data_IF_296277165861
#
_entry.id   IF_296277165861
#
_cell.length_a   1.000
_cell.length_b   1.000
_cell.length_c   1.000
_cell.angle_alpha   90.00
_cell.angle_beta   90.00
_cell.angle_gamma   90.00
#
_symmetry.space_group_name_H-M   'P 1'
#
loop_
_entity.id
_entity.type
_entity.pdbx_description
1 polymer ?
#
# COMPACT_ATOMS: atom_id res chain seq x y z
N UNK A 1 -56.99 -16.24 55.48
CA UNK A 1 -56.75 -16.40 54.09
C UNK A 1 -56.12 -15.11 53.94
N UNK A 2 -55.23 -15.32 54.57
CA UNK A 2 -53.74 -15.12 53.29
C UNK A 2 -53.24 -14.01 52.75
N UNK A 3 -52.94 -12.72 53.01
CA UNK A 3 -51.39 -12.38 53.65
C UNK A 3 -50.57 -12.50 52.52
N UNK A 4 -49.80 -11.38 52.12
CA UNK A 4 -48.53 -11.37 52.92
C UNK A 4 -47.77 -10.66 51.56
N UNK A 5 -47.54 -9.22 52.00
CA UNK A 5 -46.14 -8.32 52.18
C UNK A 5 -45.35 -8.47 51.00
N UNK A 6 -44.86 -6.96 50.56
CA UNK A 6 -44.37 -5.96 50.55
C UNK A 6 -42.84 -6.52 51.23
N UNK A 7 -41.92 -5.93 50.22
CA UNK A 7 -40.76 -4.99 50.69
C UNK A 7 -39.89 -4.27 49.25
N UNK A 8 -40.43 -3.07 49.50
CA UNK A 8 -39.98 -1.76 48.91
C UNK A 8 -38.35 -1.59 49.55
N UNK A 9 -37.18 -1.38 49.13
CA UNK A 9 -35.98 -0.09 49.49
C UNK A 9 -35.87 0.29 48.08
N UNK A 10 -35.95 1.80 48.52
CA UNK A 10 -35.22 2.98 47.84
C UNK A 10 -34.68 3.50 48.75
N UNK A 11 -33.35 3.88 48.87
CA UNK A 11 -32.71 5.27 49.67
C UNK A 11 -31.55 5.96 48.86
N UNK A 12 -32.77 7.00 48.58
CA UNK A 12 -32.25 8.52 48.08
C UNK A 12 -31.37 9.05 49.86
N UNK A 13 -30.91 9.46 49.67
CA UNK A 13 -29.95 11.05 51.03
C UNK A 13 -30.01 12.30 49.39
N UNK A 14 -29.81 13.14 49.66
CA UNK A 14 -29.36 14.47 49.56
C UNK A 14 -28.60 14.93 50.26
N UNK A 15 -27.54 15.93 50.14
CA UNK A 15 -27.42 16.99 50.24
C UNK A 15 -26.24 17.58 49.48
N UNK A 16 -26.44 18.80 48.92
CA UNK A 16 -25.52 20.19 48.49
C UNK A 16 -24.76 21.02 49.42
N UNK A 17 -23.72 21.99 49.02
CA UNK A 17 -22.40 22.10 49.78
C UNK A 17 -22.47 23.61 50.49
N UNK A 18 -21.79 23.92 51.59
CA UNK A 18 -20.93 24.81 50.95
C UNK A 18 -19.88 25.68 50.85
N UNK A 19 -18.78 26.06 50.20
CA UNK A 19 -17.72 27.14 50.76
C UNK A 19 -16.53 27.51 50.23
N UNK A 20 -16.20 28.40 49.16
CA UNK A 20 -15.24 29.58 49.46
C UNK A 20 -14.09 29.23 49.75
N UNK A 21 -12.91 29.79 48.86
CA UNK A 21 -12.29 30.58 49.44
C UNK A 21 -11.12 31.03 48.66
N UNK A 22 -11.09 32.14 47.59
CA UNK A 22 -10.10 32.89 46.96
C UNK A 22 -8.78 33.05 47.20
N UNK A 23 -8.08 33.80 46.30
CA UNK A 23 -6.23 34.73 46.56
C UNK A 23 -5.60 33.85 45.88
N UNK A 24 -4.88 33.69 45.05
CA UNK A 24 -4.59 34.91 44.09
C UNK A 24 -2.59 35.00 44.05
N UNK A 25 -2.20 35.30 43.05
CA UNK A 25 -1.12 35.84 42.96
C UNK A 25 -0.05 35.57 41.50
N UNK A 26 -0.57 36.64 40.28
CA UNK A 26 0.77 36.82 39.78
C UNK A 26 1.67 37.18 39.76
N UNK A 27 2.68 36.49 39.17
CA UNK A 27 4.16 37.11 39.00
C UNK A 27 5.34 36.71 37.68
N UNK A 28 5.38 37.89 36.83
CA UNK A 28 6.66 37.04 35.82
C UNK A 28 7.27 36.91 36.38
N UNK A 29 8.17 36.51 35.80
CA UNK A 29 9.73 36.98 35.85
C UNK A 29 10.74 36.23 34.44
N UNK A 30 11.41 37.41 33.94
CA UNK A 30 11.69 37.81 33.16
C UNK A 30 13.18 37.18 32.65
N UNK A 31 13.86 36.38 32.04
CA UNK A 31 15.43 36.43 31.37
C UNK A 31 15.10 36.05 29.92
N UNK A 32 15.43 36.51 29.07
CA UNK A 32 17.08 37.09 28.54
C UNK A 32 17.81 36.65 28.27
N UNK A 33 18.05 35.86 27.03
CA UNK A 33 19.37 35.47 26.11
C UNK A 33 20.13 34.54 26.41
N UNK A 34 19.92 33.23 25.16
CA UNK A 34 21.50 33.81 24.04
C UNK A 34 21.41 32.23 22.83
N UNK A 35 21.45 33.00 22.13
CA UNK A 35 22.10 31.97 20.57
C UNK A 35 23.32 32.15 21.02
N UNK A 36 23.84 30.58 20.40
CA UNK A 36 25.40 31.24 19.67
C UNK A 36 25.40 30.07 18.65
N UNK A 37 25.75 31.01 17.36
CA UNK A 37 25.80 30.48 15.94
C UNK A 37 27.46 31.16 15.99
N UNK A 38 27.97 29.93 15.39
CA UNK A 38 29.29 30.24 15.12
C UNK A 38 29.91 29.55 14.56
N UNK A 39 30.30 30.00 12.70
CA UNK A 39 31.26 29.56 12.27
C UNK A 39 32.45 28.78 12.34
N UNK A 40 32.90 27.80 11.31
CA UNK A 40 34.29 28.17 10.75
C UNK A 40 35.53 27.64 11.02
N UNK A 41 36.15 26.27 10.71
CA UNK A 41 37.03 26.11 10.13
C UNK A 41 38.10 24.98 10.95
N UNK A 42 38.47 23.63 10.39
CA UNK A 42 39.41 22.72 9.54
C UNK A 42 40.97 22.99 10.20
N UNK A 43 41.57 22.11 11.05
CA UNK A 43 42.59 21.15 10.40
C UNK A 43 42.94 20.11 11.71
N UNK A 44 42.73 18.93 11.34
CA UNK A 44 43.54 17.79 11.20
C UNK A 44 44.32 16.87 12.23
N UNK A 45 44.57 16.26 12.90
CA UNK A 45 45.32 15.21 12.90
C UNK A 45 45.01 14.01 13.85
N UNK A 46 44.99 12.71 13.04
CA UNK A 46 45.30 11.19 13.57
C UNK A 46 44.16 10.21 13.79
N UNK A 47 43.99 9.35 13.19
CA UNK A 47 43.94 7.88 13.33
C UNK A 47 43.13 7.03 14.78
N UNK A 48 42.22 6.50 14.17
CA UNK A 48 41.38 5.30 15.07
C UNK A 48 40.57 4.80 14.09
N UNK A 49 40.46 3.55 13.60
CA UNK A 49 39.26 3.00 12.60
C UNK A 49 38.00 2.57 13.35
N UNK A 50 37.07 2.63 12.70
CA UNK A 50 36.10 2.13 12.83
C UNK A 50 34.95 2.03 11.48
N UNK A 51 34.87 1.35 11.12
CA UNK A 51 33.99 1.19 10.14
C UNK A 51 32.56 1.96 9.93
N UNK A 52 32.38 2.25 9.18
CA UNK A 52 30.88 3.14 8.95
C UNK A 52 30.66 2.63 7.53
N UNK A 53 28.92 2.00 7.95
CA UNK A 53 28.10 1.85 6.73
C UNK A 53 27.81 2.99 5.93
N UNK A 54 27.95 3.31 4.52
CA UNK A 54 27.97 4.40 3.78
C UNK A 54 26.61 4.04 2.87
N UNK A 55 25.61 5.34 3.28
CA UNK A 55 24.43 5.72 3.50
C UNK A 55 24.59 5.79 1.67
N UNK A 56 24.17 4.93 0.52
CA UNK A 56 24.43 4.98 -0.71
C UNK A 56 22.95 5.85 -0.94
N UNK A 57 22.93 7.09 -1.09
CA UNK A 57 22.11 8.14 -1.73
C UNK A 57 21.71 7.57 -3.01
N UNK A 58 20.58 7.59 -3.84
CA UNK A 58 19.97 7.09 -5.16
C UNK A 58 20.11 7.84 -5.98
N UNK A 59 20.56 8.04 -7.15
CA UNK A 59 21.18 8.25 -8.49
C UNK A 59 20.00 8.54 -9.21
N UNK A 60 19.36 10.09 -9.25
CA UNK A 60 18.77 10.60 -9.96
C UNK A 60 19.08 10.45 -11.70
N UNK A 61 18.61 9.58 -12.13
CA UNK A 61 18.49 9.41 -14.12
C UNK A 61 17.41 10.21 -14.35
N UNK A 62 17.40 11.54 -14.77
CA UNK A 62 16.18 11.96 -15.54
C UNK A 62 17.93 12.97 -16.49
N UNK A 63 17.82 12.68 -17.71
CA UNK A 63 18.21 13.16 -18.81
C UNK A 63 18.33 12.08 -19.88
N UNK A 64 17.59 11.88 -20.93
CA UNK A 64 18.43 11.51 -22.16
C UNK A 64 17.04 12.35 -23.32
N UNK A 65 17.07 13.70 -23.30
CA UNK A 65 16.61 13.77 -25.15
C UNK A 65 17.61 13.37 -26.09
N UNK A 66 16.10 12.76 -26.71
CA UNK A 66 16.67 12.08 -27.90
C UNK A 66 16.19 11.58 -29.03
N UNK A 67 16.41 12.94 -30.06
CA UNK A 67 15.97 13.40 -30.90
C UNK A 67 15.20 11.84 -32.10
N UNK A 68 14.50 11.76 -32.52
CA UNK A 68 14.07 10.65 -33.14
C UNK A 68 14.67 10.96 -34.87
N UNK A 69 15.48 10.27 -35.61
CA UNK A 69 15.77 9.66 -36.87
C UNK A 69 14.67 9.44 -37.62
N UNK A 70 13.93 10.14 -38.51
CA UNK A 70 12.44 9.81 -39.69
C UNK A 70 13.13 8.68 -40.02
N UNK A 71 12.75 7.95 -40.04
CA UNK A 71 12.45 6.34 -40.79
C UNK A 71 12.30 6.50 -42.32
N UNK A 72 13.41 6.38 -43.05
CA UNK A 72 13.03 6.46 -44.89
C UNK A 72 12.42 4.66 -45.21
N UNK A 73 11.69 4.42 -46.10
CA UNK A 73 11.11 3.41 -46.38
C UNK A 73 12.20 1.90 -46.97
N UNK A 74 10.98 0.89 -46.42
CA UNK A 74 11.41 -0.06 -46.44
C UNK A 74 12.43 -1.13 -47.72
N UNK A 75 13.49 -1.50 -47.38
CA UNK A 75 14.41 -2.31 -48.12
C UNK A 75 14.25 -3.39 -47.54
N UNK A 76 13.22 -5.04 -48.12
CA UNK A 76 13.41 -6.46 -47.47
C UNK A 76 15.26 -6.61 -47.66
N UNK A 77 15.77 -6.72 -46.11
CA UNK A 77 16.76 -7.77 -46.12
C UNK A 77 16.73 -8.66 -46.15
N UNK A 78 16.72 -9.71 -47.34
CA UNK A 78 16.97 -11.30 -47.13
C UNK A 78 18.34 -11.85 -46.54
N UNK A 79 18.16 -12.09 -45.42
CA UNK A 79 19.07 -12.34 -44.56
C UNK A 79 18.66 -13.80 -43.68
N UNK A 80 19.19 -15.12 -44.15
CA UNK A 80 18.89 -16.52 -43.38
C UNK A 80 20.29 -16.62 -42.32
N UNK A 81 19.89 -16.12 -41.33
CA UNK A 81 20.57 -15.92 -40.13
C UNK A 81 20.16 -16.11 -38.76
N UNK A 82 20.02 -17.08 -37.92
CA UNK A 82 19.73 -17.14 -36.84
C UNK A 82 20.30 -16.27 -35.80
N UNK A 83 21.29 -15.07 -36.23
CA UNK A 83 21.89 -14.27 -35.59
C UNK A 83 20.86 -12.72 -35.74
N UNK A 84 20.20 -12.95 -36.87
CA UNK A 84 19.27 -11.82 -37.03
C UNK A 84 17.94 -11.34 -36.28
N UNK A 85 18.76 -11.75 -34.63
CA UNK A 85 17.42 -10.79 -34.13
C UNK A 85 17.15 -9.47 -34.38
N UNK A 86 15.92 -9.08 -34.61
CA UNK A 86 15.51 -7.51 -34.67
C UNK A 86 16.20 -6.67 -33.27
N UNK A 87 16.95 -5.84 -33.61
CA UNK A 87 17.96 -4.79 -32.44
C UNK A 87 16.59 -4.83 -31.17
N UNK A 88 15.76 -4.40 -31.38
CA UNK A 88 14.47 -4.10 -30.43
C UNK A 88 14.18 -5.87 -30.15
N UNK A 89 14.37 -6.60 -30.06
CA UNK A 89 14.06 -7.26 -29.35
C UNK A 89 15.32 -8.31 -28.20
N UNK A 90 16.78 -8.08 -29.05
CA UNK A 90 17.56 -7.88 -28.08
C UNK A 90 17.81 -7.38 -27.29
N UNK A 91 17.36 -6.06 -27.17
CA UNK A 91 17.71 -4.59 -25.99
C UNK A 91 16.30 -5.51 -25.32
N UNK A 92 15.21 -5.59 -25.68
CA UNK A 92 14.17 -6.10 -24.61
C UNK A 92 14.42 -7.57 -23.77
N UNK A 93 15.37 -8.16 -24.41
CA UNK A 93 15.23 -9.68 -23.30
C UNK A 93 16.92 -9.21 -22.62
N UNK A 94 17.96 -8.47 -23.02
CA UNK A 94 18.91 -7.87 -21.84
C UNK A 94 18.04 -7.17 -21.11
N UNK A 95 16.64 -6.16 -20.91
CA UNK A 95 16.49 -5.48 -20.50
C UNK A 95 15.51 -6.60 -19.54
N UNK A 96 15.03 -7.51 -19.49
CA UNK A 96 14.36 -8.45 -18.74
C UNK A 96 15.53 -9.07 -17.92
N UNK A 97 16.31 -9.62 -18.65
CA UNK A 97 17.67 -10.38 -17.68
C UNK A 97 18.18 -9.34 -16.57
N UNK A 98 17.82 -7.95 -17.07
CA UNK A 98 17.80 -6.97 -15.69
C UNK A 98 17.37 -6.90 -15.08
N UNK A 99 16.14 -7.04 -15.56
CA UNK A 99 14.42 -7.12 -14.34
C UNK A 99 14.87 -8.08 -13.36
N UNK A 100 14.96 -9.45 -13.69
CA UNK A 100 15.75 -10.38 -12.96
C UNK A 100 16.47 -10.17 -11.88
N UNK A 101 17.80 -9.80 -12.58
CA UNK A 101 19.02 -9.83 -11.51
C UNK A 101 18.72 -8.95 -10.61
N UNK A 102 17.91 -7.70 -10.26
CA UNK A 102 17.10 -7.07 -9.79
C UNK A 102 16.44 -7.99 -9.11
N UNK A 103 15.28 -8.54 -8.95
CA UNK A 103 14.65 -9.54 -8.49
C UNK A 103 15.47 -10.45 -7.67
N UNK A 104 16.40 -10.69 -8.17
CA UNK A 104 16.91 -11.60 -7.16
C UNK A 104 17.96 -11.15 -5.60
N UNK A 105 18.43 -9.82 -6.37
CA UNK A 105 19.00 -8.83 -5.80
C UNK A 105 17.87 -8.55 -4.67
N UNK A 106 17.04 -8.01 -4.83
CA UNK A 106 16.02 -7.98 -4.04
C UNK A 106 15.40 -8.95 -2.66
N UNK A 107 15.14 -9.98 -3.33
CA UNK A 107 15.23 -11.22 -2.83
C UNK A 107 16.02 -11.85 -2.00
N UNK A 108 17.34 -11.61 -2.25
CA UNK A 108 18.30 -11.85 -1.16
C UNK A 108 18.95 -10.98 0.16
N UNK A 109 18.37 -9.49 -0.55
CA UNK A 109 17.84 -8.70 1.22
C UNK A 109 16.71 -9.19 1.61
N UNK A 110 15.83 -9.44 1.25
CA UNK A 110 14.65 -9.84 1.79
C UNK A 110 14.97 -11.36 2.90
N UNK A 111 15.67 -12.15 2.30
CA UNK A 111 16.31 -13.25 3.01
C UNK A 111 17.60 -12.86 3.95
N UNK A 112 18.30 -11.75 3.88
CA UNK A 112 19.24 -11.55 4.75
C UNK A 112 18.98 -10.94 5.44
N UNK A 113 17.56 -9.92 5.49
CA UNK A 113 16.68 -9.68 6.82
C UNK A 113 16.14 -10.63 7.33
N UNK A 114 15.76 -11.79 6.65
CA UNK A 114 14.91 -12.94 7.41
C UNK A 114 16.01 -13.68 8.25
N UNK A 115 16.93 -13.75 8.13
CA UNK A 115 18.57 -15.07 8.31
C UNK A 115 18.32 -13.86 9.68
N UNK A 116 18.99 -12.87 9.38
CA UNK A 116 19.46 -11.76 10.76
C UNK A 116 18.20 -11.85 11.61
N UNK A 117 16.90 -11.83 11.37
CA UNK A 117 16.09 -11.87 12.65
C UNK A 117 16.11 -13.18 13.38
N UNK A 118 16.39 -14.23 12.60
CA UNK A 118 16.46 -15.81 12.91
C UNK A 118 17.50 -16.26 13.97
N UNK A 119 18.42 -15.78 13.81
CA UNK A 119 20.22 -15.78 14.16
C UNK A 119 20.42 -14.48 14.88
N UNK A 120 19.70 -13.02 14.79
CA UNK A 120 20.08 -11.97 15.39
C UNK A 120 19.95 -12.56 17.13
N UNK A 121 20.87 -11.79 18.23
CA UNK A 121 21.65 -12.28 19.22
C UNK A 121 21.09 -10.96 20.38
N UNK A 122 19.85 -10.04 21.04
CA UNK A 122 19.66 -9.28 21.37
C UNK A 122 18.28 -8.75 20.72
N UNK A 123 17.33 -7.90 21.56
CA UNK A 123 16.35 -7.10 21.72
C UNK A 123 16.28 -5.73 20.95
N UNK A 124 17.64 -5.26 21.14
CA UNK A 124 18.18 -3.46 20.23
C UNK A 124 18.26 -3.89 18.74
N UNK A 125 19.33 -5.09 18.56
CA UNK A 125 19.28 -5.83 17.47
C UNK A 125 18.21 -5.58 16.47
N UNK A 126 17.31 -6.54 17.12
CA UNK A 126 15.86 -7.11 16.85
C UNK A 126 14.84 -5.76 16.64
N UNK A 127 15.33 -5.18 17.16
CA UNK A 127 14.47 -3.51 17.00
C UNK A 127 14.75 -2.59 15.95
N UNK A 128 16.24 -2.76 15.72
CA UNK A 128 17.23 -2.02 15.01
C UNK A 128 16.91 -2.81 13.16
N UNK A 129 16.35 -4.03 13.11
CA UNK A 129 16.52 -4.90 12.11
C UNK A 129 14.66 -4.51 11.91
N UNK A 130 13.38 -4.08 13.08
CA UNK A 130 12.58 -3.94 12.63
C UNK A 130 12.19 -2.34 11.89
N UNK A 131 13.11 -1.51 12.32
CA UNK A 131 12.97 -0.74 11.56
C UNK A 131 13.17 -0.50 10.23
N UNK A 132 14.72 -1.21 9.71
CA UNK A 132 14.66 -1.10 8.64
C UNK A 132 14.07 -2.03 7.63
N UNK A 133 13.12 -2.61 7.97
CA UNK A 133 12.14 -3.17 6.99
C UNK A 133 11.14 -2.02 6.36
N UNK A 134 10.58 -1.26 6.93
CA UNK A 134 10.08 -0.27 6.49
C UNK A 134 10.71 0.31 4.72
N UNK A 135 11.84 0.80 5.33
CA UNK A 135 12.99 1.65 4.77
C UNK A 135 13.03 0.52 3.36
N UNK A 136 13.26 -1.51 3.71
CA UNK A 136 13.35 -1.78 2.62
C UNK A 136 12.10 -1.99 1.84
N UNK A 137 10.90 -1.57 2.38
CA UNK A 137 9.48 -1.84 1.35
C UNK A 137 9.74 -0.68 0.37
N UNK A 138 9.72 0.71 0.86
CA UNK A 138 10.37 1.69 0.16
C UNK A 138 10.95 1.82 -0.76
N UNK A 139 12.35 0.82 -0.75
CA UNK A 139 13.48 0.79 -1.89
C UNK A 139 12.77 -0.28 -2.65
N UNK A 140 11.86 -1.23 -2.38
CA UNK A 140 11.26 -1.90 -3.55
C UNK A 140 10.31 -0.94 -4.59
N UNK A 141 9.69 -0.15 -4.20
CA UNK A 141 8.39 0.98 -5.04
C UNK A 141 9.74 0.84 -6.23
N UNK A 142 10.41 1.62 -6.78
CA UNK A 142 10.99 1.77 -8.50
C UNK A 142 10.82 1.25 -8.88
N UNK A 143 11.10 -0.68 -8.32
CA UNK A 143 11.07 -2.01 -8.89
C UNK A 143 9.74 -2.15 -9.58
N UNK A 144 9.15 -2.32 -8.61
CA UNK A 144 7.72 -2.11 -8.99
C UNK A 144 7.11 -1.47 -10.32
N UNK A 145 7.45 0.11 -9.95
CA UNK A 145 7.11 0.90 -11.01
C UNK A 145 7.87 0.84 -12.23
N UNK A 146 8.92 0.34 -12.19
CA UNK A 146 9.44 -0.29 -13.52
C UNK A 146 8.85 -1.60 -14.31
N UNK A 147 8.26 -2.19 -13.54
CA UNK A 147 8.01 -3.51 -14.01
C UNK A 147 6.35 -2.90 -14.30
N UNK A 148 5.12 -2.15 -14.33
CA UNK A 148 4.36 -1.62 -14.42
C UNK A 148 4.61 -0.92 -15.98
N UNK A 149 5.37 -0.03 -15.81
CA UNK A 149 6.01 0.92 -16.92
C UNK A 149 6.07 0.35 -18.03
N UNK A 150 6.76 -1.13 -18.02
CA UNK A 150 7.05 -1.80 -19.51
C UNK A 150 5.69 -2.74 -19.39
N UNK A 151 4.70 -3.14 -18.94
CA UNK A 151 3.56 -3.56 -18.98
C UNK A 151 2.64 -2.72 -19.92
N UNK A 152 2.87 -1.63 -19.61
CA UNK A 152 1.58 -0.52 -20.12
C UNK A 152 2.30 -0.26 -21.88
N UNK A 153 3.38 -0.46 -22.21
CA UNK A 153 4.09 -0.27 -23.23
C UNK A 153 3.28 -1.04 -24.72
N UNK A 154 2.27 -2.32 -24.32
CA UNK A 154 1.27 -3.19 -25.37
C UNK A 154 0.00 -3.26 -25.24
N UNK A 155 -0.62 -2.34 -24.66
CA UNK A 155 -2.53 -2.62 -24.29
C UNK A 155 -3.40 -2.38 -26.23
N UNK A 156 -2.59 -2.20 -26.96
CA UNK A 156 -3.34 -1.66 -27.88
C UNK A 156 -3.19 -2.68 -29.20
N UNK A 157 -2.43 -3.41 -29.46
CA UNK A 157 -2.33 -4.37 -30.32
C UNK A 157 -2.26 -5.61 -30.10
N UNK A 158 -2.53 -6.77 -31.29
CA UNK A 158 -2.63 -7.94 -31.11
C UNK A 158 -1.27 -8.48 -31.00
N UNK A 159 -0.65 -8.52 -29.80
CA UNK A 159 0.93 -9.09 -29.10
C UNK A 159 1.20 -10.30 -30.07
N UNK A 160 2.27 -10.40 -30.91
CA UNK A 160 2.80 -11.96 -30.79
C UNK A 160 3.30 -12.27 -29.84
N UNK A 161 2.87 -14.01 -29.79
CA UNK A 161 3.39 -14.56 -28.76
C UNK A 161 4.50 -14.18 -27.64
N UNK A 162 5.04 -13.66 -27.94
CA UNK A 162 6.67 -13.82 -27.73
C UNK A 162 6.59 -12.50 -26.65
N UNK A 163 5.47 -11.49 -26.94
CA UNK A 163 5.23 -9.95 -26.45
C UNK A 163 4.25 -10.78 -25.19
N UNK A 164 3.35 -11.66 -25.74
CA UNK A 164 2.72 -11.83 -24.35
C UNK A 164 3.16 -13.08 -23.09
N UNK A 165 3.90 -13.64 -23.42
CA UNK A 165 4.81 -14.67 -22.55
C UNK A 165 6.17 -13.52 -22.27
N UNK A 166 6.39 -12.26 -22.39
CA UNK A 166 6.87 -11.67 -21.64
C UNK A 166 6.23 -10.32 -20.44
N UNK A 167 4.93 -10.86 -20.69
CA UNK A 167 3.93 -9.80 -19.80
C UNK A 167 3.60 -10.59 -18.73
N UNK A 168 3.29 -11.96 -18.97
CA UNK A 168 2.94 -13.03 -18.15
C UNK A 168 4.35 -13.15 -16.93
N UNK A 169 5.86 -13.07 -17.78
CA UNK A 169 6.78 -13.04 -16.51
C UNK A 169 7.12 -11.51 -15.71
N UNK A 170 7.01 -10.71 -16.49
CA UNK A 170 7.16 -9.31 -15.54
C UNK A 170 5.56 -9.57 -14.49
N UNK A 171 4.82 -9.99 -14.95
CA UNK A 171 3.57 -10.06 -13.45
C UNK A 171 4.29 -11.27 -12.80
N UNK A 172 5.08 -11.93 -13.05
CA UNK A 172 5.36 -13.20 -12.13
C UNK A 172 6.46 -12.62 -11.20
N UNK A 173 7.29 -11.79 -11.32
CA UNK A 173 8.24 -11.07 -11.12
C UNK A 173 7.65 -9.87 -9.77
N UNK A 174 6.51 -9.60 -10.37
CA UNK A 174 5.72 -8.36 -9.11
C UNK A 174 5.39 -9.24 -8.24
N UNK A 175 4.62 -10.77 -8.78
CA UNK A 175 4.01 -11.64 -7.83
C UNK A 175 4.93 -11.64 -6.95
N UNK A 176 6.15 -12.63 -7.17
CA UNK A 176 7.45 -13.47 -6.59
C UNK A 176 8.08 -12.04 -5.68
N UNK A 177 8.43 -10.81 -5.75
CA UNK A 177 8.70 -10.32 -4.89
C UNK A 177 7.34 -9.53 -4.16
N UNK A 178 6.41 -9.40 -4.46
CA UNK A 178 5.11 -9.19 -3.35
C UNK A 178 5.37 -10.46 -2.47
N UNK A 179 4.86 -11.64 -2.92
CA UNK A 179 4.74 -12.41 -1.84
C UNK A 179 6.31 -12.91 -0.80
N UNK A 180 7.13 -12.42 -1.56
CA UNK A 180 8.51 -12.37 -0.36
C UNK A 180 8.35 -11.50 0.60
N UNK A 181 8.16 -10.03 0.07
CA UNK A 181 7.74 -8.70 1.08
C UNK A 181 6.54 -9.26 1.56
N UNK A 182 5.55 -9.68 1.87
CA UNK A 182 4.18 -9.92 2.81
C UNK A 182 4.74 -11.21 3.97
N UNK A 183 5.41 -12.19 3.56
CA UNK A 183 6.27 -13.27 4.16
C UNK A 183 6.92 -12.75 5.04
N UNK A 184 8.09 -11.73 4.47
CA UNK A 184 8.66 -10.99 5.54
C UNK A 184 8.53 -10.09 6.79
N UNK A 185 7.38 -8.90 6.02
CA UNK A 185 6.37 -8.64 7.26
C UNK A 185 5.75 -9.19 8.17
N UNK A 186 5.45 -10.55 7.25
CA UNK A 186 4.00 -11.68 8.71
C UNK A 186 5.50 -11.94 9.71
N UNK A 187 6.48 -12.20 8.98
CA UNK A 187 7.21 -13.44 9.92
C UNK A 187 7.97 -11.73 11.29
N UNK A 188 7.98 -11.02 11.13
CA UNK A 188 8.65 -10.16 11.51
C UNK A 188 7.62 -9.51 12.76
N UNK A 189 6.16 -9.32 12.33
CA UNK A 189 4.85 -9.05 13.07
C UNK A 189 4.97 -10.54 14.05
N UNK A 190 5.06 -11.89 13.39
CA UNK A 190 5.23 -12.92 13.96
C UNK A 190 5.83 -13.04 15.64
N UNK A 191 7.24 -12.03 15.33
CA UNK A 191 8.07 -11.95 16.42
C UNK A 191 7.65 -10.56 17.46
N UNK A 192 6.52 -9.95 17.38
CA UNK A 192 5.77 -8.69 17.70
C UNK A 192 7.18 -7.33 17.44
N UNK A 193 7.58 -7.88 16.50
CA UNK A 193 8.73 -6.70 16.42
C UNK A 193 7.61 -5.66 15.47
N UNK A 194 6.89 -6.24 14.71
CA UNK A 194 5.67 -5.06 13.70
C UNK A 194 4.33 -5.17 14.06
N UNK A 195 4.22 -3.79 14.16
CA UNK A 195 2.60 -3.80 14.27
C UNK A 195 1.94 -3.53 12.99
N UNK A 196 1.30 -4.67 12.62
CA UNK A 196 -0.12 -4.33 11.23
C UNK A 196 -1.32 -3.51 11.85
N UNK A 197 -1.59 -3.25 12.64
CA UNK A 197 -2.84 -2.36 13.58
C UNK A 197 -2.92 -1.30 12.11
N UNK A 198 -3.78 -1.43 11.28
CA UNK A 198 -4.29 0.36 10.60
C UNK A 198 -4.49 1.14 11.43
N UNK A 199 -5.20 1.26 12.49
CA UNK A 199 -5.12 2.34 13.67
C UNK A 199 -3.88 2.79 14.38
N UNK A 200 -2.98 2.15 14.37
CA UNK A 200 -1.60 2.48 15.43
C UNK A 200 -1.21 3.45 13.78
N UNK A 201 -0.18 4.47 14.50
CA UNK A 201 0.79 5.64 13.75
C UNK A 201 1.82 4.95 12.79
N UNK A 202 2.35 3.68 13.44
CA UNK A 202 3.64 3.02 13.23
C UNK A 202 3.31 1.89 13.10
N UNK A 203 2.39 1.58 11.95
CA UNK A 203 1.52 0.69 11.65
C UNK A 203 2.49 -0.43 10.04
N UNK A 204 2.46 -1.23 9.79
CA UNK A 204 2.93 -1.99 8.78
C UNK A 204 2.00 -2.89 8.07
N UNK A 205 0.98 -2.60 8.16
CA UNK A 205 -0.30 -2.95 7.79
C UNK A 205 -0.28 -3.11 6.27
N UNK A 206 0.27 -2.30 5.40
CA UNK A 206 0.27 -2.46 4.07
C UNK A 206 1.65 -2.09 3.30
N UNK A 207 1.63 -2.06 1.92
CA UNK A 207 2.94 -1.58 0.94
C UNK A 207 1.99 -1.27 -0.09
N UNK A 208 2.75 -0.17 -1.28
CA UNK A 208 2.95 -0.16 -1.94
C UNK A 208 3.36 -0.84 -3.09
N UNK A 209 2.86 -1.75 -4.20
CA UNK A 209 3.38 -2.55 -4.98
C UNK A 209 3.06 -1.95 -6.92
N UNK A 210 3.42 -0.58 -6.39
CA UNK A 210 3.71 -0.13 -7.91
C UNK A 210 2.67 0.84 -9.08
N UNK A 211 3.46 1.92 -9.20
CA UNK A 211 2.18 2.89 -10.24
C UNK A 211 2.38 2.28 -11.28
N UNK A 212 0.60 2.22 -12.02
CA UNK A 212 0.41 2.02 -13.67
C UNK A 212 -0.14 3.68 -14.06
N UNK A 213 0.06 3.70 -15.54
CA UNK A 213 -0.67 4.73 -15.94
C UNK A 213 -2.18 4.72 -17.08
N UNK A 214 -3.06 4.77 -16.62
CA UNK A 214 -4.38 3.76 -17.59
C UNK A 214 -4.82 5.43 -17.97
N UNK A 215 -4.42 5.62 -19.52
CA UNK A 215 -4.73 6.78 -19.89
C UNK A 215 -4.41 8.32 -19.05
N UNK A 216 -5.43 9.08 -19.08
CA UNK A 216 -5.46 10.34 -17.90
C UNK A 216 -5.42 9.46 -16.16
N UNK A 217 -5.70 8.55 -16.23
CA UNK A 217 -5.32 8.15 -14.93
C UNK A 217 -4.20 7.50 -14.32
N UNK A 218 -4.08 8.07 -12.76
CA UNK A 218 -2.93 7.22 -12.62
C UNK A 218 -3.15 6.15 -11.12
N UNK A 219 -2.96 4.91 -11.59
CA UNK A 219 -3.52 3.99 -10.66
C UNK A 219 -2.48 4.08 -9.81
N UNK A 220 -2.30 3.85 -8.60
CA UNK A 220 -1.21 3.93 -7.61
C UNK A 220 -1.60 2.33 -6.64
N UNK A 221 -1.19 1.15 -6.33
CA UNK A 221 -1.64 -0.18 -6.43
C UNK A 221 -0.83 -0.80 -4.06
N UNK A 222 -1.43 -0.92 -3.54
CA UNK A 222 -0.93 -1.34 -2.16
C UNK A 222 -1.69 -2.58 -2.10
N UNK A 223 -0.98 -3.56 -0.96
CA UNK A 223 -1.04 -4.92 -0.60
C UNK A 223 -1.15 -4.73 0.61
N UNK A 224 -2.18 -5.37 1.51
CA UNK A 224 -2.18 -5.61 2.47
C UNK A 224 -1.66 -7.07 3.54
N UNK A 225 -0.84 -7.33 4.19
CA UNK A 225 -0.13 -8.06 4.49
C UNK A 225 -0.93 -9.09 5.54
N UNK A 226 -2.14 -8.66 6.10
CA UNK A 226 -2.94 -9.20 6.56
C UNK A 226 -4.83 -8.73 6.53
N UNK A 227 -5.84 -9.82 6.74
CA UNK A 227 -7.10 -9.29 6.28
C UNK A 227 -7.26 -8.13 7.45
N UNK A 228 -7.79 -7.07 7.32
CA UNK A 228 -7.99 -6.26 7.85
C UNK A 228 -9.80 -5.46 7.88
N UNK A 229 -10.37 -5.29 9.12
CA UNK A 229 -11.32 -4.55 8.48
C UNK A 229 -12.13 -3.52 7.43
N UNK A 230 -12.56 -3.49 6.91
CA UNK A 230 -12.99 -2.57 5.70
C UNK A 230 -12.70 -1.14 6.27
N UNK A 231 -13.98 -1.26 7.48
CA UNK A 231 -13.64 0.33 8.63
C UNK A 231 -12.82 0.40 9.37
N UNK A 232 -12.36 1.07 10.25
CA UNK A 232 -11.36 0.97 11.37
C UNK A 232 -12.18 0.80 12.33
N UNK A 233 -13.34 1.06 12.58
CA UNK A 233 -13.99 0.67 14.02
C UNK A 233 -15.08 -0.41 13.96
N UNK A 234 -15.70 -0.55 13.15
CA UNK A 234 -16.52 -1.50 12.81
C UNK A 234 -16.15 -2.67 11.86
N UNK A 235 -15.91 -3.66 12.75
CA UNK A 235 -16.23 -5.79 11.52
C UNK A 235 -17.37 -6.11 11.32
N UNK A 236 -17.09 -5.57 10.05
CA UNK A 236 -18.66 -5.52 9.12
C UNK A 236 -18.69 -7.04 8.30
N UNK A 237 -17.39 -7.63 8.79
CA UNK A 237 -17.18 -9.02 7.80
C UNK A 237 -16.69 -9.05 6.69
N UNK A 238 -16.23 -7.74 6.62
CA UNK A 238 -15.57 -7.33 4.93
C UNK A 238 -13.72 -7.11 5.02
N UNK A 239 -13.24 -7.71 4.79
CA UNK A 239 -11.94 -7.51 4.99
C UNK A 239 -10.74 -7.09 3.50
N UNK A 240 -10.28 -6.48 3.73
CA UNK A 240 -9.62 -6.15 2.47
C UNK A 240 -8.24 -6.45 2.51
N UNK A 241 -7.97 -6.81 0.94
CA UNK A 241 -6.52 -7.68 0.92
C UNK A 241 -5.99 -6.22 -0.11
N UNK A 242 -6.71 -5.47 -1.01
CA UNK A 242 -5.65 -4.54 -1.95
C UNK A 242 -6.55 -3.44 -1.51
N UNK A 243 -5.92 -2.18 -2.33
CA UNK A 243 -6.13 -0.76 -2.08
C UNK A 243 -5.72 -0.28 -3.57
N UNK A 244 -6.23 0.46 -4.70
CA UNK A 244 -6.08 1.26 -5.07
C UNK A 244 -6.76 2.43 -4.87
N UNK A 245 -5.51 3.52 -5.45
CA UNK A 245 -5.54 4.86 -5.67
C UNK A 245 -5.62 5.63 -6.92
N UNK A 246 -6.96 6.15 -7.38
CA UNK A 246 -6.89 6.21 -9.02
C UNK A 246 -7.05 7.67 -9.09
N UNK A 247 -6.37 8.50 -9.33
CA UNK A 247 -6.30 10.49 -9.53
C UNK A 247 -6.27 10.45 -10.82
N UNK A 248 -7.01 11.31 -10.97
CA UNK A 248 -7.41 11.72 -12.52
C UNK A 248 -5.95 12.99 -12.68
N UNK A 249 -5.15 12.45 -13.87
CA UNK A 249 -4.17 13.69 -14.05
C UNK A 249 -5.22 14.46 -15.40
N UNK A 250 -5.91 15.67 -14.73
CA UNK A 250 -5.97 16.64 -15.59
C UNK A 250 -4.85 17.38 -16.48
N UNK A 251 -4.72 17.19 -17.66
CA UNK A 251 -3.48 18.52 -18.33
C UNK A 251 -2.92 19.49 -17.65
N UNK A 252 -1.87 19.46 -17.06
CA UNK A 252 -1.53 20.38 -16.43
C UNK A 252 -0.77 21.98 -16.97
N UNK A 253 -1.51 22.03 -18.41
CA UNK A 253 -1.43 22.82 -19.51
C UNK A 253 -2.16 23.79 -20.02
N UNK A 254 -3.08 24.43 -19.14
CA UNK A 254 -4.03 25.15 -18.89
C UNK A 254 -3.85 26.03 -17.82
N UNK A 255 -3.11 27.64 -17.91
CA UNK A 255 -3.57 28.92 -17.61
C UNK A 255 -2.63 29.13 -16.54
N UNK A 256 -1.18 29.99 -16.63
CA UNK A 256 -0.62 31.14 -16.46
C UNK A 256 -2.12 31.89 -15.55
N UNK A 257 -2.56 31.60 -14.35
CA UNK A 257 -2.70 32.82 -13.42
C UNK A 257 -3.58 32.12 -12.63
N UNK A 258 -3.00 32.18 -10.56
CA UNK A 258 -3.38 31.74 -9.81
C UNK A 258 -3.42 30.08 -9.38
N UNK A 259 -2.42 29.79 -9.22
CA UNK A 259 -2.24 28.08 -8.73
C UNK A 259 -3.41 28.56 -7.13
N UNK A 260 -4.25 28.23 -7.44
CA UNK A 260 -5.66 27.34 -6.59
C UNK A 260 -4.84 25.55 -6.88
N UNK A 261 -4.06 25.18 -6.25
CA UNK A 261 -4.01 23.95 -5.88
C UNK A 261 -5.51 23.06 -6.11
N UNK A 262 -5.77 22.27 -7.50
CA UNK A 262 -6.92 21.78 -7.79
C UNK A 262 -6.60 20.42 -7.26
N UNK A 263 -7.14 20.13 -6.09
CA UNK A 263 -7.17 19.10 -5.75
C UNK A 263 -6.99 17.63 -6.42
N UNK A 264 -6.32 16.55 -7.11
CA UNK A 264 -6.42 15.56 -7.72
C UNK A 264 -7.20 15.12 -6.79
N UNK A 265 -9.01 14.38 -7.59
CA UNK A 265 -9.92 14.24 -6.93
C UNK A 265 -9.44 12.53 -7.05
N UNK A 266 -9.34 11.62 -5.88
CA UNK A 266 -9.00 10.29 -5.63
C UNK A 266 -9.71 9.85 -5.29
N UNK A 267 -10.25 8.73 -6.06
CA UNK A 267 -10.86 7.46 -5.98
C UNK A 267 -10.31 6.59 -5.46
N UNK A 268 -10.92 5.49 -4.35
CA UNK A 268 -10.38 4.66 -3.62
C UNK A 268 -11.44 3.34 -4.16
N UNK A 269 -10.43 2.33 -4.69
CA UNK A 269 -11.14 1.12 -4.57
C UNK A 269 -10.59 -0.23 -3.83
N UNK A 270 -11.07 -1.30 -3.44
CA UNK A 270 -10.74 -2.09 -2.59
C UNK A 270 -10.95 -3.44 -3.47
N UNK A 271 -9.73 -4.04 -3.29
CA UNK A 271 -10.34 -5.99 -3.20
C UNK A 271 -10.33 -6.11 -1.83
N UNK A 272 -11.80 -6.75 -1.73
CA UNK A 272 -12.18 -7.12 -0.64
C UNK A 272 -12.66 -8.38 -0.54
N UNK A 273 -12.72 -9.36 0.94
CA UNK A 273 -13.25 -11.02 0.76
C UNK A 273 -14.49 -10.50 1.96
N UNK A 274 -15.34 -11.84 1.51
CA UNK A 274 -15.91 -11.99 2.79
C UNK A 274 -16.07 -13.49 3.07
N UNK A 275 -16.81 -14.03 4.17
CA UNK A 275 -16.92 -15.15 4.37
C UNK A 275 -18.16 -15.41 4.20
N UNK A 276 -18.92 -16.10 3.16
CA UNK A 276 -20.28 -16.35 3.37
C UNK A 276 -20.89 -17.76 3.54
N UNK A 277 -22.07 -18.37 4.55
CA UNK A 277 -22.45 -19.17 4.63
C UNK A 277 -22.51 -20.32 3.35
N UNK A 278 -22.04 -21.48 3.34
CA UNK A 278 -22.04 -22.82 2.21
C UNK A 278 -23.16 -23.11 2.19
N UNK A 279 -24.32 -22.78 1.15
CA UNK A 279 -24.99 -22.84 1.08
C UNK A 279 -25.37 -25.01 0.94
N UNK A 280 -24.79 -25.22 0.73
CA UNK A 280 -24.26 -26.97 0.08
C UNK A 280 -23.72 -27.69 1.35
N UNK A 281 -23.28 -27.11 2.79
CA UNK A 281 -22.79 -27.65 3.36
C UNK A 281 -23.73 -28.63 3.77
N UNK A 282 -23.62 -30.12 3.27
CA UNK A 282 -24.73 -31.18 3.95
C UNK A 282 -24.61 -31.21 4.99
N UNK A 283 -26.01 -30.99 6.21
CA UNK A 283 -26.17 -31.24 7.41
C UNK A 283 -26.75 -32.71 8.12
N UNK A 284 -25.10 -32.78 8.09
CA UNK A 284 -24.70 -34.10 8.66
C UNK A 284 -24.99 -33.89 10.70
N UNK A 285 -25.84 -34.60 11.17
CA UNK A 285 -26.72 -34.24 12.34
C UNK A 285 -25.51 -34.24 13.51
N UNK A 286 -26.01 -33.85 14.32
CA UNK A 286 -25.35 -33.72 15.52
C UNK A 286 -23.85 -33.17 16.18
N UNK A 287 -23.86 -32.40 15.76
CA UNK A 287 -22.83 -31.71 16.87
C UNK A 287 -23.06 -30.12 17.17
N UNK A 288 -23.30 -29.84 18.30
CA UNK A 288 -22.82 -28.86 19.04
C UNK A 288 -21.30 -27.73 18.58
N UNK A 289 -21.66 -26.74 18.05
CA UNK A 289 -20.38 -25.89 17.76
C UNK A 289 -20.53 -25.45 16.34
N UNK A 290 -20.81 -24.19 16.07
CA UNK A 290 -20.24 -23.49 14.95
C UNK A 290 -19.23 -24.23 14.28
N UNK A 291 -19.26 -25.04 13.56
CA UNK A 291 -17.89 -25.74 12.85
C UNK A 291 -17.47 -24.62 11.43
N UNK A 292 -16.46 -24.01 12.08
CA UNK A 292 -15.58 -23.10 10.58
C UNK A 292 -15.55 -23.90 9.92
N UNK A 293 -15.55 -24.90 9.35
CA UNK A 293 -15.54 -25.70 8.40
C UNK A 293 -17.00 -25.26 7.03
N UNK A 294 -17.97 -24.45 7.29
CA UNK A 294 -18.99 -24.31 6.14
C UNK A 294 -19.17 -22.83 5.86
N UNK A 295 -17.83 -21.92 5.95
CA UNK A 295 -17.97 -20.80 5.08
C UNK A 295 -17.22 -20.94 4.01
N UNK A 296 -17.72 -20.37 2.80
CA UNK A 296 -17.18 -19.68 1.90
C UNK A 296 -16.23 -18.37 1.66
N UNK A 297 -15.43 -17.99 1.36
CA UNK A 297 -14.65 -17.03 0.98
C UNK A 297 -15.01 -16.75 -0.05
N UNK A 298 -15.45 -15.27 -0.41
CA UNK A 298 -15.93 -14.41 -1.89
C UNK A 298 -15.26 -13.24 -1.84
N UNK A 299 -14.80 -13.16 -2.84
CA UNK A 299 -13.77 -12.32 -3.49
C UNK A 299 -14.59 -11.12 -3.84
N UNK A 300 -14.26 -9.82 -4.00
CA UNK A 300 -14.61 -8.46 -4.93
C UNK A 300 -14.30 -7.70 -4.75
N UNK A 301 -14.02 -6.68 -6.04
CA UNK A 301 -13.76 -5.02 -5.90
C UNK A 301 -14.65 -4.31 -6.01
N UNK A 302 -14.67 -3.69 -4.78
CA UNK A 302 -15.67 -2.44 -4.93
C UNK A 302 -15.05 -1.04 -4.54
N UNK A 303 -15.82 0.02 -4.58
CA UNK A 303 -15.40 1.86 -4.51
C UNK A 303 -15.49 2.05 -3.46
N UNK A 304 -14.88 2.47 -2.58
CA UNK A 304 -14.81 3.62 -1.36
C UNK A 304 -15.76 4.55 -1.87
N UNK A 305 -16.87 4.62 -1.09
CA UNK A 305 -18.18 5.99 -1.06
C UNK A 305 -17.76 6.91 0.25
N UNK A 306 -17.59 8.09 0.59
CA UNK A 306 -18.07 8.05 1.77
C UNK A 306 -19.21 8.69 2.02
N UNK A 307 -19.82 8.13 3.34
CA UNK A 307 -21.11 8.65 4.06
C UNK A 307 -20.95 9.20 5.24
N UNK A 308 -19.89 9.98 5.78
CA UNK A 308 -19.48 10.62 7.18
C UNK A 308 -18.17 10.69 6.95
N UNK A 309 -17.52 11.98 6.78
CA UNK A 309 -18.75 13.64 6.97
C UNK A 309 -19.07 13.72 5.49
N UNK A 310 -20.10 14.05 5.10
CA UNK A 310 -21.04 13.98 4.32
C UNK A 310 -20.31 15.53 3.45
N UNK A 311 -19.89 16.22 3.67
CA UNK A 311 -19.05 17.49 3.57
C UNK A 311 -17.86 17.15 3.30
N UNK A 312 -17.06 18.28 2.42
CA UNK A 312 -15.55 18.38 2.47
C UNK A 312 -15.35 19.64 3.28
N UNK A 313 -15.99 19.60 4.65
CA UNK A 313 -15.86 21.00 5.19
C UNK A 313 -14.79 20.48 6.03
N UNK A 314 -13.68 21.01 6.46
CA UNK A 314 -12.26 20.52 7.21
C UNK A 314 -12.18 20.51 8.79
N UNK A 315 -14.10 21.18 8.74
CA UNK A 315 -14.22 21.15 10.25
C UNK A 315 -14.81 20.38 10.55
N UNK A 316 -15.58 19.76 9.57
CA UNK A 316 -16.48 18.62 10.15
C UNK A 316 -15.70 17.47 9.33
N UNK A 317 -14.70 17.30 8.82
CA UNK A 317 -13.51 16.10 8.99
C UNK A 317 -13.13 16.42 10.32
N UNK A 318 -12.53 17.59 11.14
CA UNK A 318 -11.68 17.46 12.28
C UNK A 318 -12.50 16.97 13.59
N UNK A 319 -13.59 17.29 12.98
CA UNK A 319 -15.06 16.68 14.29
C UNK A 319 -15.63 15.36 14.15
N UNK A 320 -15.06 14.62 12.99
CA UNK A 320 -15.13 13.15 12.90
C UNK A 320 -14.58 13.01 13.88
N UNK A 321 -15.28 11.85 14.47
CA UNK A 321 -14.39 10.64 15.38
C UNK A 321 -14.04 9.91 13.97
N UNK A 322 -15.07 9.36 13.36
CA UNK A 322 -14.34 7.85 12.34
C UNK A 322 -15.41 8.37 11.19
N UNK A 323 -14.32 8.58 10.16
CA UNK A 323 -15.02 8.91 9.14
C UNK A 323 -15.54 7.40 8.72
N UNK A 324 -16.75 7.12 7.81
CA UNK A 324 -17.40 6.31 7.80
C UNK A 324 -17.72 5.91 6.06
N UNK A 325 -17.69 5.11 5.44
CA UNK A 325 -18.01 4.97 4.28
C UNK A 325 -18.76 3.39 3.71
N UNK A 326 -19.10 3.32 2.39
CA UNK A 326 -19.91 2.36 2.15
C UNK A 326 -19.06 1.38 0.96
N UNK A 327 -18.87 0.47 1.02
CA UNK A 327 -18.57 -0.86 -0.05
C UNK A 327 -19.32 -0.68 -1.39
N UNK A 328 -19.55 -0.10 -2.06
CA UNK A 328 -20.11 0.02 -3.21
C UNK A 328 -19.21 -1.00 -4.42
N UNK A 329 -19.95 -2.02 -4.10
CA UNK A 329 -19.04 -3.58 -5.21
C UNK A 329 -19.44 -3.78 -6.52
N UNK A 330 -18.12 -3.25 -7.24
CA UNK A 330 -18.43 -3.52 -8.41
C UNK A 330 -18.32 -4.62 -9.53
N UNK A 331 -17.77 -5.54 -8.72
CA UNK A 331 -17.19 -6.82 -9.51
C UNK A 331 -16.90 -7.93 -8.72
N UNK A 332 -17.51 -9.15 -8.62
CA UNK A 332 -17.87 -10.29 -8.15
C UNK A 332 -16.75 -11.63 -8.78
N UNK A 333 -15.69 -11.54 -7.92
CA UNK A 333 -14.32 -12.49 -8.58
C UNK A 333 -14.66 -14.32 -8.30
N UNK A 334 -16.02 -14.43 -7.36
CA UNK A 334 -15.83 -16.15 -6.76
C UNK A 334 -15.09 -16.61 -5.51
N UNK A 335 -14.64 -17.51 -5.55
CA UNK A 335 -13.95 -17.74 -4.59
C UNK A 335 -12.44 -18.28 -4.17
N UNK A 336 -12.20 -17.92 -5.26
CA UNK A 336 -10.65 -17.97 -5.80
C UNK A 336 -9.82 -16.00 -5.38
N UNK A 337 -9.07 -16.43 -4.47
CA UNK A 337 -8.01 -15.79 -4.39
C UNK A 337 -7.97 -15.02 -5.93
N UNK A 338 -7.79 -13.70 -6.31
CA UNK A 338 -7.31 -13.16 -7.13
C UNK A 338 -5.12 -13.45 -6.87
N UNK A 339 -4.55 -12.91 -7.77
CA UNK A 339 -2.85 -12.40 -7.51
C UNK A 339 -3.06 -10.99 -7.71
N UNK A 340 -2.42 -10.54 -6.90
CA UNK A 340 -2.05 -8.70 -7.07
C UNK A 340 -2.13 -8.40 -8.42
N UNK A 341 -1.44 -8.95 -9.46
CA UNK A 341 -1.38 -8.59 -11.07
C UNK A 341 -2.44 -9.10 -11.40
N UNK A 342 -3.26 -10.09 -11.59
CA UNK A 342 -4.60 -10.21 -11.96
C UNK A 342 -6.13 -9.35 -11.48
N UNK A 343 -6.13 -8.74 -9.85
CA UNK A 343 -6.95 -8.20 -8.67
C UNK A 343 -6.69 -6.81 -9.51
N UNK A 344 -5.15 -6.01 -9.79
CA UNK A 344 -5.45 -5.21 -10.56
C UNK A 344 -5.52 -4.93 -12.03
N UNK A 345 -5.25 -5.84 -13.14
CA UNK A 345 -6.11 -6.02 -14.38
C UNK A 345 -7.67 -5.98 -14.66
N UNK A 346 -8.21 -6.66 -13.43
CA UNK A 346 -9.58 -6.54 -13.58
C UNK A 346 -10.13 -5.20 -13.20
N UNK A 347 -9.52 -4.19 -12.07
CA UNK A 347 -9.66 -2.89 -11.93
C UNK A 347 -9.57 -2.33 -13.22
N UNK A 348 -8.22 -2.37 -13.47
CA UNK A 348 -7.75 -1.87 -15.13
C UNK A 348 -9.09 -1.76 -16.27
N UNK A 349 -9.81 -3.20 -16.41
CA UNK A 349 -10.74 -3.18 -17.39
C UNK A 349 -12.57 -2.45 -16.78
N UNK A 350 -12.22 -2.14 -15.66
CA UNK A 350 -13.67 -1.68 -14.77
C UNK A 350 -13.19 -0.44 -15.09
N UNK A 351 -12.29 0.33 -14.58
CA UNK A 351 -11.99 1.50 -15.14
C UNK A 351 -12.06 2.11 -16.74
N UNK A 352 -11.39 0.91 -17.42
CA UNK A 352 -11.56 1.62 -19.05
C UNK A 352 -13.00 1.66 -19.34
N UNK A 353 -13.85 0.48 -18.94
CA UNK A 353 -15.01 0.59 -19.27
C UNK A 353 -16.35 1.82 -19.03
N UNK A 354 -15.69 2.15 -17.85
CA UNK A 354 -16.50 3.42 -17.54
C UNK A 354 -16.42 4.49 -18.83
N UNK A 355 -14.46 4.53 -19.00
CA UNK A 355 -14.26 5.88 -19.54
C UNK A 355 -14.90 5.93 -20.91
N UNK A 356 -15.37 4.47 -21.41
CA UNK A 356 -16.05 4.28 -22.87
C UNK A 356 -17.62 4.66 -22.90
N UNK A 357 -17.99 4.68 -21.89
CA UNK A 357 -19.44 5.10 -21.46
C UNK A 357 -19.72 6.51 -21.31
N UNK A 358 -19.04 7.39 -21.08
CA UNK A 358 -18.76 8.78 -20.62
C UNK A 358 -18.71 9.25 -22.17
#
# INVERSE_FOLDING_TARGET
MVDIEVQFEDQLTSDSPPGIHAVGGLQEDMSAEREPDCTDSLQNTRQGDVHSLEVEEPLSLSSVLALAPLCGDHAACNCDCESCSCPEIRWMERSLQSMELQLQFLMSKADDLHECLVNGQGHLEREALAAAVPGFLYTCQPYFNHLESTNTVSQHIPLPFDIYTRRLQLLDFSQQLCDRLEQLVLTYASYNLLCLDETKPNSVSHFCIGQSQLGPLRVTTFRYCKPTPYLARVDTGLYKRMRWNVESLRDEWQTDEESVEKETDTEYYFLCYEDIPNAHAETGGDSQGVSHGNMVRMWSIGQWVQVTPVTEDLYDWIKCEVPTASYHRLLFLGSNEPSSCSATEYLQQLLLSRQTAE
#
